data_IF_708231441626
#
_entry.id   IF_708231441626
#
_cell.length_a   1.000
_cell.length_b   1.000
_cell.length_c   1.000
_cell.angle_alpha   90.00
_cell.angle_beta   90.00
_cell.angle_gamma   90.00
#
_symmetry.space_group_name_H-M   'P 1'
#
loop_
_entity.id
_entity.type
_entity.pdbx_description
1 polymer ?
#
# COMPACT_ATOMS: atom_id res chain seq x y z
N UNK A 1 16.07 -0.09 -18.65
CA UNK A 1 14.89 -0.47 -17.36
C UNK A 1 14.15 0.71 -17.20
N UNK A 2 12.83 0.90 -17.34
CA UNK A 2 12.04 1.78 -16.83
C UNK A 2 11.61 1.39 -15.64
N UNK A 3 11.86 2.85 -14.58
CA UNK A 3 11.75 2.47 -12.96
C UNK A 3 9.85 1.98 -13.29
N UNK A 4 9.82 0.52 -12.11
CA UNK A 4 8.94 0.11 -11.75
C UNK A 4 7.43 1.08 -11.24
N UNK A 5 6.28 0.76 -11.80
CA UNK A 5 5.22 1.74 -11.34
C UNK A 5 5.08 1.54 -9.89
N UNK A 6 4.57 3.12 -9.35
CA UNK A 6 4.25 2.99 -7.97
C UNK A 6 3.21 1.42 -7.40
N UNK A 7 2.32 0.96 -7.77
CA UNK A 7 1.84 -0.05 -7.80
C UNK A 7 2.63 -1.36 -8.17
N UNK A 8 3.33 -1.42 -9.24
CA UNK A 8 4.32 -2.71 -8.97
C UNK A 8 5.29 -2.65 -8.00
N UNK A 9 6.14 -1.58 -6.61
CA UNK A 9 6.67 -1.74 -5.78
C UNK A 9 5.96 -1.80 -4.68
N UNK A 10 4.55 -1.66 -4.55
CA UNK A 10 3.67 -1.69 -3.53
C UNK A 10 3.24 -2.89 -3.34
N UNK A 11 2.78 -3.80 -4.21
CA UNK A 11 2.93 -5.21 -4.61
C UNK A 11 4.24 -6.06 -4.38
N UNK A 12 5.09 -5.78 -4.51
CA UNK A 12 6.75 -6.43 -4.21
C UNK A 12 7.14 -6.20 -2.98
N UNK A 13 6.97 -4.89 -2.17
CA UNK A 13 6.75 -5.19 -1.03
C UNK A 13 5.69 -5.59 0.00
N UNK A 14 4.48 -5.63 -0.59
CA UNK A 14 3.54 -6.68 0.20
C UNK A 14 4.34 -8.26 -0.06
N UNK A 15 4.54 -8.22 -0.98
CA UNK A 15 4.72 -9.77 -1.11
C UNK A 15 6.07 -10.07 0.11
N UNK A 16 6.81 -9.41 0.21
CA UNK A 16 7.81 -9.29 1.89
C UNK A 16 7.88 -9.08 2.92
N UNK A 17 6.25 -8.56 3.07
CA UNK A 17 6.10 -8.46 4.59
C UNK A 17 5.96 -9.46 5.56
N UNK A 18 6.52 -9.06 6.11
CA UNK A 18 6.75 -10.62 7.60
C UNK A 18 5.30 -10.14 8.72
N UNK A 19 4.77 -11.07 9.37
CA UNK A 19 3.87 -11.00 10.12
C UNK A 19 4.39 -10.57 11.00
N UNK A 20 3.70 -9.47 11.64
CA UNK A 20 4.01 -8.69 12.58
C UNK A 20 4.35 -7.00 12.24
N UNK A 21 4.78 -7.08 11.11
CA UNK A 21 5.28 -5.72 10.08
C UNK A 21 4.54 -4.77 9.65
N UNK A 22 4.79 -3.78 8.91
CA UNK A 22 3.68 -2.68 8.94
C UNK A 22 4.40 -2.26 7.48
N UNK A 23 3.82 -2.12 6.47
CA UNK A 23 4.07 -1.13 5.35
C UNK A 23 3.35 -0.04 5.12
N UNK A 24 3.86 0.97 5.32
CA UNK A 24 3.29 2.71 4.81
C UNK A 24 3.73 3.38 3.18
N UNK A 25 2.74 2.85 2.59
CA UNK A 25 2.51 3.83 1.64
C UNK A 25 2.21 4.90 1.32
N UNK A 26 2.74 6.23 0.86
CA UNK A 26 2.93 7.56 0.29
C UNK A 26 2.16 7.65 -1.00
N UNK A 27 1.20 8.29 -1.08
CA UNK A 27 0.94 8.34 -2.61
C UNK A 27 -0.09 9.65 -2.63
N UNK A 28 0.34 10.60 -3.75
CA UNK A 28 -0.65 11.84 -4.14
C UNK A 28 -2.12 11.49 -4.70
N UNK A 29 -2.02 10.25 -5.09
CA UNK A 29 -3.15 9.35 -5.37
C UNK A 29 -3.72 8.30 -4.98
N UNK A 30 -5.35 8.35 -5.12
CA UNK A 30 -5.79 7.43 -4.19
C UNK A 30 -5.69 6.10 -4.84
N UNK A 31 -5.17 4.93 -4.42
CA UNK A 31 -4.67 3.81 -5.42
C UNK A 31 -6.37 2.81 -5.27
N UNK A 32 -7.31 2.84 -5.98
CA UNK A 32 -8.34 2.08 -6.12
C UNK A 32 -8.11 0.84 -6.05
N UNK A 33 -7.26 0.42 -7.61
CA UNK A 33 -6.78 -1.20 -7.22
C UNK A 33 -6.26 -1.57 -6.48
N UNK A 34 -5.14 -1.19 -6.04
CA UNK A 34 -4.42 -1.84 -4.35
C UNK A 34 -5.47 -2.06 -3.29
N UNK A 35 -6.26 -1.43 -3.18
CA UNK A 35 -7.14 -1.86 -1.82
C UNK A 35 -7.95 -3.44 -2.23
N UNK A 36 -8.43 -3.28 -3.44
CA UNK A 36 -9.08 -4.34 -4.12
C UNK A 36 -7.64 -5.77 -4.06
N UNK A 37 -7.06 -5.70 -3.97
CA UNK A 37 -5.64 -6.29 -4.03
C UNK A 37 -5.36 -7.26 -2.47
N UNK A 38 -5.42 -5.87 -1.74
CA UNK A 38 -5.20 -5.59 -0.25
C UNK A 38 -6.32 -6.88 0.27
N UNK A 39 -7.66 -6.42 -0.06
CA UNK A 39 -8.60 -7.35 0.32
C UNK A 39 -8.84 -8.67 0.41
N UNK A 40 -8.33 -8.97 -1.00
CA UNK A 40 -8.25 -10.69 -1.72
C UNK A 40 -7.19 -11.33 -1.02
N UNK A 41 -6.39 -10.54 -0.72
CA UNK A 41 -5.00 -10.91 -0.08
C UNK A 41 -4.83 -11.26 2.03
N UNK A 42 -6.50 -10.76 2.12
CA UNK A 42 -6.43 -10.86 3.39
C UNK A 42 -5.51 -9.90 4.26
N UNK A 43 -5.32 -8.46 3.78
CA UNK A 43 -4.45 -7.70 4.42
C UNK A 43 -5.70 -6.22 5.41
N UNK A 44 -5.12 -5.87 6.58
CA UNK A 44 -5.99 -5.04 6.65
C UNK A 44 -5.14 -3.97 6.22
N UNK A 45 -5.64 -2.45 6.23
CA UNK A 45 -5.38 -1.14 6.23
C UNK A 45 -6.12 -0.02 6.64
N UNK A 46 -5.34 0.77 6.72
CA UNK A 46 -5.70 2.48 7.25
C UNK A 46 -5.15 3.64 5.77
N UNK A 47 -6.28 3.94 5.66
CA UNK A 47 -5.61 5.54 5.12
C UNK A 47 -5.85 6.95 5.49
N UNK A 48 -4.98 7.57 5.65
CA UNK A 48 -5.28 9.06 6.19
C UNK A 48 -4.88 9.98 5.13
N UNK A 49 -5.49 11.05 4.73
CA UNK A 49 -4.94 12.10 3.76
C UNK A 49 -3.96 13.21 4.65
N UNK A 50 -3.37 13.31 5.03
CA UNK A 50 -2.18 14.87 5.48
C UNK A 50 -2.43 15.95 4.69
N UNK A 51 -2.13 16.57 5.13
CA UNK A 51 -2.42 18.21 4.99
C UNK A 51 -2.18 18.69 3.35
N UNK A 52 -1.27 18.30 2.80
CA UNK A 52 -0.62 18.48 1.77
C UNK A 52 -1.16 17.36 0.44
N UNK A 53 -2.32 16.87 0.72
CA UNK A 53 -3.22 16.00 0.22
C UNK A 53 -2.44 14.53 -0.16
N UNK A 54 -1.25 14.20 0.53
CA UNK A 54 -0.89 12.94 0.63
C UNK A 54 -1.58 11.91 1.09
N UNK A 55 -1.84 10.72 0.58
CA UNK A 55 -2.59 9.64 1.10
C UNK A 55 -1.45 8.81 1.45
N UNK A 56 -1.72 8.70 2.97
CA UNK A 56 -0.85 8.04 4.31
C UNK A 56 -1.76 6.77 4.10
N UNK A 57 -0.72 5.62 3.67
CA UNK A 57 -1.88 3.80 3.50
C UNK A 57 -0.89 3.14 4.01
N UNK A 58 -1.23 2.83 5.74
CA UNK A 58 -0.60 1.74 6.65
C UNK A 58 -1.31 0.52 6.46
N UNK A 59 -0.46 -0.78 5.94
CA UNK A 59 -0.99 -2.10 5.46
C UNK A 59 -0.31 -3.17 6.47
N UNK A 60 -1.04 -3.48 7.15
CA UNK A 60 -0.64 -4.64 7.73
C UNK A 60 -1.55 -6.11 7.50
N UNK A 61 -0.21 -7.47 7.27
CA UNK A 61 -1.46 -8.40 7.76
C UNK A 61 -2.60 -8.52 8.22
N UNK A 62 -3.63 -9.65 8.05
CA UNK A 62 -4.90 -9.82 9.05
C UNK A 62 -4.81 -10.61 9.97
#
# INVERSE_FOLDING_TARGET
>A
MQPPEPMERALEALDTLADGDELVLLLYCQPQPLFNVLRKNGYAWQETVQDDGTHEIRIRKA
#
